data_IF_932340192625
#
_entry.id   IF_932340192625
#
_cell.length_a   1.000
_cell.length_b   1.000
_cell.length_c   1.000
_cell.angle_alpha   90.00
_cell.angle_beta   90.00
_cell.angle_gamma   90.00
#
_symmetry.space_group_name_H-M   'P 1'
#
loop_
_entity.id
_entity.type
_entity.pdbx_description
1 polymer ?
#
# COMPACT_ATOMS: atom_id res chain seq x y z
N UNK A 1 0.88 -4.41 -2.92
CA UNK A 1 1.10 -4.22 -4.83
C UNK A 1 -0.28 -4.32 -5.65
N UNK A 2 -1.23 -5.43 -5.14
CA UNK A 2 -2.38 -5.56 -5.99
C UNK A 2 -2.99 -4.20 -5.16
N UNK A 3 -3.62 -3.72 -4.22
CA UNK A 3 -4.10 -2.74 -3.95
C UNK A 3 -3.89 -1.38 -4.43
N UNK A 4 -2.47 -0.76 -4.33
CA UNK A 4 -2.03 -0.21 -5.49
C UNK A 4 -2.55 0.09 -7.04
N UNK A 5 -2.24 -1.38 -7.50
CA UNK A 5 -2.61 -1.61 -9.24
C UNK A 5 -4.77 -1.12 -9.10
N UNK A 6 -5.51 -1.49 -7.98
CA UNK A 6 -6.51 -1.94 -7.49
C UNK A 6 -7.01 -0.13 -7.91
N UNK A 7 -6.44 0.75 -7.16
CA UNK A 7 -6.08 2.29 -6.70
C UNK A 7 -5.91 2.96 -7.87
N UNK A 8 -5.06 2.42 -8.57
CA UNK A 8 -3.90 3.71 -10.06
C UNK A 8 -4.50 3.19 -11.46
N UNK A 9 -5.30 2.11 -11.41
CA UNK A 9 -5.54 1.18 -12.62
C UNK A 9 -6.77 0.91 -12.79
N UNK A 10 -7.68 1.50 -12.27
CA UNK A 10 -8.86 0.17 -12.35
C UNK A 10 -9.80 -0.36 -12.80
N UNK A 11 -9.22 0.97 -14.47
CA UNK A 11 -10.02 -0.04 -15.29
C UNK A 11 -9.39 -1.09 -16.23
N UNK A 12 -8.18 -1.15 -15.75
CA UNK A 12 -7.74 -2.67 -16.07
C UNK A 12 -8.16 -3.59 -15.25
N UNK A 13 -8.85 -3.53 -14.00
CA UNK A 13 -8.54 -4.64 -12.99
C UNK A 13 -9.96 -4.73 -12.62
N UNK A 14 -10.56 -6.12 -12.97
CA UNK A 14 -12.07 -6.43 -12.18
C UNK A 14 -12.38 -6.31 -11.19
N UNK A 15 -11.45 -6.97 -10.15
CA UNK A 15 -11.15 -7.24 -8.64
C UNK A 15 -9.55 -7.83 -8.55
N UNK A 16 -9.74 -7.33 -7.11
CA UNK A 16 -8.37 -7.56 -6.59
C UNK A 16 -7.52 -8.45 -5.48
N UNK A 17 -7.13 -9.08 -5.31
CA UNK A 17 -6.98 -9.67 -4.03
C UNK A 17 -5.83 -9.23 -3.64
N UNK A 18 -5.66 -8.80 -2.05
CA UNK A 18 -4.12 -7.94 -1.53
C UNK A 18 -4.10 -9.05 -0.67
N UNK A 19 -2.49 -9.85 -0.61
CA UNK A 19 -2.32 -10.86 0.88
C UNK A 19 -1.62 -9.95 1.17
N UNK A 20 -1.10 -9.88 2.65
CA UNK A 20 -0.02 -9.60 3.66
C UNK A 20 0.70 -8.14 3.26
N UNK A 21 -0.39 -6.59 2.41
CA UNK A 21 0.36 -5.91 1.69
C UNK A 21 0.73 -4.65 2.87
N UNK A 22 1.68 -4.47 2.46
CA UNK A 22 2.67 -2.41 2.83
C UNK A 22 1.34 -1.36 2.10
N UNK A 23 0.24 -1.24 2.46
CA UNK A 23 -0.49 -0.45 2.54
C UNK A 23 -0.66 0.95 2.99
N UNK A 24 -0.20 1.41 4.12
CA UNK A 24 -0.07 2.34 4.62
C UNK A 24 1.82 2.60 4.96
N UNK A 25 2.16 3.41 4.03
CA UNK A 25 3.90 3.37 4.71
C UNK A 25 4.31 5.12 5.21
N UNK A 26 3.08 5.23 5.98
CA UNK A 26 3.69 6.40 7.18
C UNK A 26 3.72 5.53 8.36
N UNK A 27 3.44 4.08 8.22
CA UNK A 27 3.86 3.08 9.55
C UNK A 27 5.18 2.69 9.55
N UNK A 28 6.04 2.78 8.26
CA UNK A 28 7.21 2.75 8.06
C UNK A 28 8.26 3.83 7.67
N UNK A 29 8.05 5.12 8.51
CA UNK A 29 8.42 6.03 8.17
C UNK A 29 10.02 6.65 7.95
N UNK A 30 10.60 5.61 8.38
CA UNK A 30 12.51 5.40 7.61
C UNK A 30 12.96 4.85 6.97
N UNK A 31 12.37 4.72 5.99
CA UNK A 31 12.57 4.24 4.15
C UNK A 31 11.91 2.47 4.01
N UNK A 32 11.72 2.31 2.95
CA UNK A 32 11.01 0.76 2.85
C UNK A 32 12.21 0.14 1.64
N UNK A 33 12.16 -0.77 1.31
CA UNK A 33 13.12 -1.39 0.17
C UNK A 33 14.22 -1.17 -0.41
N UNK A 34 14.26 0.07 -1.36
CA UNK A 34 15.36 0.81 -2.09
C UNK A 34 15.36 2.50 -1.45
N UNK A 35 14.05 2.85 -0.51
CA UNK A 35 13.71 4.53 -0.62
C UNK A 35 14.50 3.99 0.62
N UNK A 36 15.67 4.98 0.84
CA UNK A 36 16.50 5.42 2.38
C UNK A 36 16.18 6.45 2.79
N UNK A 37 15.39 7.97 2.02
CA UNK A 37 15.02 8.56 2.84
C UNK A 37 13.82 8.56 4.00
N UNK A 38 13.54 9.22 4.47
CA UNK A 38 12.58 9.04 5.50
C UNK A 38 11.60 10.04 4.81
N UNK A 39 9.59 9.49 5.24
CA UNK A 39 8.76 10.10 5.33
C UNK A 39 8.86 11.56 5.13
N UNK A 40 9.68 12.38 5.58
CA UNK A 40 9.99 13.94 5.98
C UNK A 40 10.49 14.55 4.98
N UNK A 41 11.33 13.43 4.50
CA UNK A 41 12.23 13.60 3.27
C UNK A 41 11.46 14.02 1.90
N UNK A 42 10.49 12.26 1.85
CA UNK A 42 9.90 12.16 0.60
C UNK A 42 8.84 12.13 0.32
N UNK A 43 7.68 13.34 1.51
CA UNK A 43 6.41 12.92 1.24
C UNK A 43 5.74 12.39 0.37
N UNK A 44 5.76 12.74 -0.81
CA UNK A 44 4.85 12.11 -1.76
C UNK A 44 5.52 11.14 -2.72
N UNK A 45 6.31 10.31 -2.24
CA UNK A 45 6.84 9.19 -2.84
C UNK A 45 5.95 8.24 -1.64
N UNK A 46 5.81 8.34 -0.20
CA UNK A 46 5.09 7.88 0.68
C UNK A 46 3.61 7.99 0.29
N UNK A 47 3.56 9.14 0.05
CA UNK A 47 1.59 9.23 -0.52
C UNK A 47 1.43 8.31 -1.75
N UNK A 48 2.26 8.29 -2.21
CA UNK A 48 2.06 7.30 -4.01
C UNK A 48 1.96 6.21 -3.97
N UNK A 49 3.33 5.43 -3.13
CA UNK A 49 3.21 4.34 -2.34
C UNK A 49 2.53 4.06 -1.51
N UNK A 50 1.33 4.46 -1.51
CA UNK A 50 0.49 4.03 0.25
C UNK A 50 -0.74 3.89 -0.13
N UNK A 51 -1.38 2.97 -1.31
CA UNK A 51 -2.95 2.91 -1.03
C UNK A 51 -3.91 3.29 -0.81
N UNK A 52 -3.89 3.44 1.17
CA UNK A 52 -4.67 3.94 1.74
C UNK A 52 -4.71 5.32 1.81
N UNK A 53 -3.80 6.19 0.98
CA UNK A 53 -4.06 7.57 0.73
C UNK A 53 -4.77 8.05 -0.53
N UNK A 54 -5.17 6.76 -1.24
CA UNK A 54 -6.40 6.47 -2.58
C UNK A 54 -7.30 5.78 -2.38
N UNK A 55 -7.75 5.21 -1.53
CA UNK A 55 -8.77 4.56 -0.84
C UNK A 55 -9.79 5.12 -1.05
N UNK A 56 -9.93 6.28 -1.25
CA UNK A 56 -11.28 6.88 -2.09
C UNK A 56 -11.58 6.98 -3.64
N UNK A 57 -10.36 6.14 -4.62
CA UNK A 57 -10.53 5.68 -5.90
C UNK A 57 -10.67 4.15 -6.06
N UNK A 58 -10.87 3.75 -5.47
CA UNK A 58 -10.94 1.87 -5.07
C UNK A 58 -12.64 2.18 -5.45
N UNK A 59 -12.37 1.46 -6.61
CA UNK A 59 -14.14 1.36 -7.21
C UNK A 59 -14.16 -0.07 -7.40
N UNK A 60 -13.37 -1.17 -7.51
CA UNK A 60 -13.51 -2.35 -7.63
C UNK A 60 -13.65 -3.53 -6.56
N UNK A 61 -13.80 -4.41 -6.19
CA UNK A 61 -13.91 -5.62 -5.90
C UNK A 61 -12.54 -5.74 -4.86
N UNK A 62 -12.15 -6.11 -3.68
CA UNK A 62 -10.77 -5.54 -3.51
C UNK A 62 -11.32 -6.80 -1.88
N UNK A 63 -10.58 -8.02 -2.22
CA UNK A 63 -9.75 -8.93 -0.99
C UNK A 63 -9.00 -8.48 -0.15
N UNK A 64 -8.44 -7.59 0.96
CA UNK A 64 -7.73 -7.95 1.92
C UNK A 64 -7.50 -9.32 3.18
N UNK A 65 -6.92 -9.71 3.23
CA UNK A 65 -6.02 -11.20 3.78
C UNK A 65 -5.25 -10.41 4.38
N UNK A 66 -4.70 -10.64 5.84
CA UNK A 66 -3.71 -10.31 6.43
C UNK A 66 -3.81 -11.67 7.70
N UNK A 67 -1.94 -12.16 8.52
CA UNK A 67 -2.08 -12.97 9.01
C UNK A 67 -1.89 -12.29 10.56
N UNK A 68 -2.87 -12.48 11.25
CA UNK A 68 -3.06 -12.52 12.87
C UNK A 68 -1.28 -12.14 13.68
N UNK A 69 -0.39 -13.01 13.43
CA UNK A 69 1.22 -13.30 13.22
C UNK A 69 2.16 -12.73 12.42
N UNK A 70 1.62 -11.92 11.79
CA UNK A 70 2.40 -11.04 10.71
C UNK A 70 3.66 -10.63 11.78
N UNK A 71 4.75 -10.80 11.85
CA UNK A 71 6.14 -10.47 12.24
C UNK A 71 6.97 -9.38 11.53
N UNK A 72 6.48 -9.42 10.47
CA UNK A 72 7.12 -7.88 9.31
C UNK A 72 6.55 -6.84 9.62
N UNK A 73 7.27 -5.67 10.47
CA UNK A 73 7.07 -4.78 9.93
C UNK A 73 6.49 -4.04 9.28
N UNK A 74 7.07 -3.74 8.09
CA UNK A 74 6.90 -3.25 6.66
C UNK A 74 5.59 -4.13 6.48
N UNK A 75 4.64 -4.40 6.87
CA UNK A 75 3.26 -5.36 6.56
C UNK A 75 2.15 -4.76 7.16
N UNK A 76 2.56 -4.85 9.23
CA UNK A 76 1.53 -3.93 9.79
C UNK A 76 1.00 -3.01 9.37
#
# INVERSE_FOLDING_TARGET
MTTNLVAHAPDLFAAGIARTGADNRTLTPFGFQNEERTLWQVHDVYNRMSPFMATDKISKPLLLVHGEDDNNPSTQ
#
